data_IF_952832048108
#
_entry.id   IF_952832048108
#
_cell.length_a   1.000
_cell.length_b   1.000
_cell.length_c   1.000
_cell.angle_alpha   90.00
_cell.angle_beta   90.00
_cell.angle_gamma   90.00
#
_symmetry.space_group_name_H-M   'P 1'
#
loop_
_entity.id
_entity.type
_entity.pdbx_description
1 polymer ?
#
# COMPACT_ATOMS: atom_id res chain seq x y z
N UNK A 1 22.45 -2.01 7.63
CA UNK A 1 21.27 -0.75 7.88
C UNK A 1 20.29 -1.34 6.72
N UNK A 2 19.15 -1.83 7.51
CA UNK A 2 18.37 -2.68 6.80
C UNK A 2 16.84 -1.09 5.98
N UNK A 3 17.00 -2.11 4.42
CA UNK A 3 16.00 -1.74 4.03
C UNK A 3 14.95 -1.62 4.10
N UNK A 4 13.74 -1.18 5.24
CA UNK A 4 12.71 -1.40 5.74
C UNK A 4 11.41 -0.62 4.62
N UNK A 5 12.28 -0.18 3.10
CA UNK A 5 11.79 0.24 2.16
C UNK A 5 11.17 -1.10 0.95
N UNK A 6 11.03 -2.01 1.41
CA UNK A 6 10.31 -3.34 1.18
C UNK A 6 8.77 -3.88 1.09
N UNK A 7 8.73 -3.28 2.15
CA UNK A 7 7.00 -3.03 3.28
C UNK A 7 5.92 -1.98 2.05
N UNK A 8 6.86 -0.97 1.58
CA UNK A 8 5.78 -0.33 0.65
C UNK A 8 5.27 -1.04 -0.61
N UNK A 9 3.91 -1.04 -0.46
CA UNK A 9 2.87 -1.45 -1.86
C UNK A 9 2.50 -0.70 -2.31
N UNK A 10 1.76 -0.72 -3.68
CA UNK A 10 1.31 0.88 -4.18
C UNK A 10 -0.39 0.17 -4.29
N UNK A 11 -0.79 1.19 -4.19
CA UNK A 11 -2.73 1.05 -4.76
C UNK A 11 -2.60 0.39 -6.03
N UNK A 12 -3.47 -0.55 -6.63
CA UNK A 12 -3.60 -0.87 -8.09
C UNK A 12 -4.10 0.42 -8.35
N UNK A 13 -5.46 0.93 -7.99
CA UNK A 13 -6.25 1.67 -8.72
C UNK A 13 -5.77 3.71 -8.96
N UNK A 14 -4.95 3.47 -8.30
CA UNK A 14 -4.46 5.13 -8.22
C UNK A 14 -3.10 5.51 -7.75
N UNK A 15 -2.04 4.43 -8.16
CA UNK A 15 -0.87 4.28 -7.80
C UNK A 15 0.07 4.97 -6.83
N UNK A 16 -1.05 5.13 -5.57
CA UNK A 16 -0.51 5.61 -4.59
C UNK A 16 0.07 5.24 -3.11
N UNK A 17 1.38 5.44 -2.70
CA UNK A 17 2.43 4.82 -1.73
C UNK A 17 1.08 4.53 -0.73
N UNK A 18 1.35 3.03 -0.23
CA UNK A 18 0.40 2.36 0.87
C UNK A 18 1.17 1.27 1.42
N UNK A 19 0.93 1.68 2.39
CA UNK A 19 1.75 0.05 3.41
C UNK A 19 0.73 -1.08 3.29
N UNK A 20 1.36 -2.13 3.52
CA UNK A 20 1.09 -3.72 3.70
C UNK A 20 0.12 -4.08 4.57
N UNK A 21 0.22 -3.23 6.14
CA UNK A 21 -0.64 -3.35 6.52
C UNK A 21 -1.98 -2.56 6.52
N UNK A 22 -2.27 -1.45 5.34
CA UNK A 22 -3.40 -0.95 5.18
C UNK A 22 -4.34 -2.17 4.49
N UNK A 23 -5.47 -1.94 4.72
CA UNK A 23 -7.19 -2.44 4.67
C UNK A 23 -7.34 -1.64 3.36
N UNK A 24 -7.25 -0.31 3.27
CA UNK A 24 -7.71 0.63 2.32
C UNK A 24 -6.91 1.49 1.90
N UNK A 25 -6.72 1.98 0.71
CA UNK A 25 -6.05 3.10 0.49
C UNK A 25 -6.17 4.52 0.98
N UNK A 26 -5.68 4.97 1.41
CA UNK A 26 -5.68 6.09 2.12
C UNK A 26 -6.03 7.20 1.04
N UNK A 27 -5.97 7.15 -0.25
CA UNK A 27 -5.91 8.29 -1.29
C UNK A 27 -7.42 7.92 -2.44
N UNK A 28 -7.76 6.75 -2.83
CA UNK A 28 -9.25 6.76 -3.48
C UNK A 28 -10.22 5.70 -2.60
N UNK A 29 -9.68 5.70 -1.35
CA UNK A 29 -10.76 4.59 -0.40
C UNK A 29 -10.54 3.06 -0.88
N UNK A 30 -9.86 2.51 -1.58
CA UNK A 30 -10.81 1.65 -2.44
C UNK A 30 -9.99 0.37 -1.30
N UNK A 31 -10.56 -0.84 -1.49
CA UNK A 31 -9.87 -2.18 -0.66
C UNK A 31 -8.74 -2.50 -0.99
N UNK A 32 -7.08 -2.32 -0.46
CA UNK A 32 -6.30 -3.41 -0.88
C UNK A 32 -6.09 -4.99 -0.81
N UNK A 33 -5.56 -5.35 -1.87
CA UNK A 33 -5.45 -6.92 -1.83
C UNK A 33 -4.28 -7.34 -0.61
N UNK A 34 -5.30 -7.21 0.67
CA UNK A 34 -4.46 -8.46 1.32
C UNK A 34 -4.48 -9.60 1.41
N UNK A 35 -3.30 -10.35 0.76
CA UNK A 35 -2.90 -11.65 0.85
C UNK A 35 -2.35 -12.22 2.04
#
# INVERSE_FOLDING_TARGET
MGDDACYRAYCPACDREVTIVDTECPGCGEPLPTE
#
